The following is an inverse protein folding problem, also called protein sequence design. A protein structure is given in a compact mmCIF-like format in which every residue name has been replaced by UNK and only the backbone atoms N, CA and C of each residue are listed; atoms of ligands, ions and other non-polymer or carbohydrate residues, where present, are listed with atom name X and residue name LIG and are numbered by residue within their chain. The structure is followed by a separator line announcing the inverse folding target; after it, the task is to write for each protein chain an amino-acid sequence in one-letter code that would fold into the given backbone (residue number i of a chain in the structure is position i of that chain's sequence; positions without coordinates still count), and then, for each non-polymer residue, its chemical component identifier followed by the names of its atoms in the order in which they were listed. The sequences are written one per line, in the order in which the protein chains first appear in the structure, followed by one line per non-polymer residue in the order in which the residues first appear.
data_IF_137540711770
#
_entry.id   IF_137540711770
#
_cell.length_a   1.000
_cell.length_b   1.000
_cell.length_c   1.000
_cell.angle_alpha   90.00
_cell.angle_beta   90.00
_cell.angle_gamma   90.00
#
_symmetry.space_group_name_H-M   'P 1'
#
loop_
_entity.id
_entity.type
_entity.pdbx_description
1 polymer ?
#
# COMPACT_ATOMS: atom_id res chain seq x y z
N UNK A 1 0.40 2.80 4.58
CA UNK A 1 -1.11 1.46 4.86
C UNK A 1 0.04 0.74 5.34
N UNK A 2 -0.83 -0.55 6.12
CA UNK A 2 -0.25 -1.68 6.10
C UNK A 2 -1.06 -2.87 4.99
N UNK A 3 -0.12 -3.58 4.44
CA UNK A 3 -0.18 -5.11 3.73
C UNK A 3 -1.54 -5.65 4.00
N UNK A 4 -1.75 -6.34 5.29
CA UNK A 4 -1.69 -6.65 5.87
C UNK A 4 -3.71 -6.55 6.20
N UNK A 5 -3.60 -5.19 6.50
CA UNK A 5 -5.32 -4.21 6.53
C UNK A 5 -5.93 -4.20 5.08
N UNK A 6 -4.77 -4.16 4.20
CA UNK A 6 -5.21 -4.35 2.74
C UNK A 6 -6.18 -5.71 1.90
N UNK A 7 -5.12 -6.37 2.64
CA UNK A 7 -5.42 -7.99 2.00
C UNK A 7 -6.44 -8.81 3.16
N UNK A 8 -6.50 -8.09 4.00
CA UNK A 8 -8.01 -8.06 5.12
C UNK A 8 -9.31 -7.96 4.46
N UNK A 9 -9.02 -6.54 4.49
CA UNK A 9 -10.41 -6.18 3.48
C UNK A 9 -10.70 -6.17 2.24
N UNK A 10 -9.68 -7.18 1.56
CA UNK A 10 -10.47 -7.31 0.15
C UNK A 10 -10.48 -8.92 -0.01
N UNK A 11 -10.14 -9.17 1.23
CA UNK A 11 -9.93 -11.12 1.35
C UNK A 11 -8.98 -11.63 0.56
N UNK A 12 -8.58 -11.50 -0.67
CA UNK A 12 -7.26 -12.12 -1.67
C UNK A 12 -6.31 -10.90 -2.11
N UNK A 13 -5.42 -11.19 -2.01
CA UNK A 13 -4.32 -10.85 -2.61
C UNK A 13 -4.55 -10.52 -3.94
N UNK A 14 -4.94 -11.35 -4.55
CA UNK A 14 -5.76 -11.19 -5.92
C UNK A 14 -6.56 -10.08 -6.51
N UNK A 15 -7.65 -9.75 -5.72
CA UNK A 15 -8.65 -8.68 -5.86
C UNK A 15 -7.83 -7.54 -5.90
N UNK A 16 -6.56 -7.53 -4.96
CA UNK A 16 -6.13 -5.85 -4.86
C UNK A 16 -5.21 -5.92 -6.07
N UNK A 17 -4.48 -7.14 -6.57
CA UNK A 17 -3.63 -6.77 -7.95
C UNK A 17 -4.61 -6.66 -9.10
N UNK A 18 -5.91 -7.37 -9.58
CA UNK A 18 -6.68 -6.72 -10.21
C UNK A 18 -6.89 -5.41 -10.24
N UNK A 19 -7.85 -4.60 -8.95
CA UNK A 19 -8.13 -3.91 -8.77
C UNK A 19 -6.81 -2.49 -9.40
N UNK A 20 -5.49 -2.46 -8.97
CA UNK A 20 -4.79 -1.55 -8.88
C UNK A 20 -4.36 -1.87 -10.43
N UNK A 21 -4.52 -3.19 -10.79
CA UNK A 21 -4.07 -3.72 -13.01
C UNK A 21 -2.77 -3.89 -12.06
N UNK A 22 -2.42 -4.95 -11.58
CA UNK A 22 -0.87 -5.21 -11.07
C UNK A 22 -0.94 -6.25 -10.72
N UNK A 23 0.23 -7.32 -11.36
CA UNK A 23 0.24 -8.72 -10.75
C UNK A 23 0.41 -9.47 -9.22
N UNK A 24 -0.20 -10.10 -8.87
CA UNK A 24 -0.18 -10.85 -7.39
C UNK A 24 1.05 -10.86 -6.95
N UNK A 25 2.15 -11.29 -7.93
CA UNK A 25 3.50 -11.41 -7.72
C UNK A 25 4.07 -9.84 -7.49
N UNK A 26 3.68 -8.53 -7.93
CA UNK A 26 3.64 -7.27 -7.40
C UNK A 26 3.40 -6.93 -5.91
N UNK A 27 1.81 -7.58 -5.48
CA UNK A 27 1.30 -7.36 -4.31
C UNK A 27 2.28 -8.23 -3.24
N UNK A 28 2.73 -9.73 -3.20
CA UNK A 28 3.65 -10.36 -2.78
C UNK A 28 4.77 -9.84 -2.33
N UNK A 29 5.49 -8.77 -3.03
CA UNK A 29 6.74 -8.54 -3.04
C UNK A 29 6.64 -6.80 -2.37
N UNK A 30 5.33 -6.60 -2.15
CA UNK A 30 5.59 -5.35 -0.71
C UNK A 30 5.51 -5.54 0.46
N UNK A 31 6.21 -5.20 1.27
CA UNK A 31 6.82 -5.36 2.62
C UNK A 31 5.64 -5.15 3.65
N UNK A 32 6.15 -4.89 4.98
CA UNK A 32 4.67 -4.79 5.97
C UNK A 32 4.02 -3.03 4.92
N UNK A 33 4.49 -2.60 4.70
CA UNK A 33 4.10 -1.18 4.59
C UNK A 33 4.10 -0.73 3.11
N UNK A 34 3.05 -1.05 2.66
CA UNK A 34 2.57 -1.08 0.90
C UNK A 34 3.20 0.26 0.35
N UNK A 35 3.83 0.26 -1.09
CA UNK A 35 4.44 1.42 -1.53
C UNK A 35 3.10 2.89 -1.23
N UNK A 36 3.37 4.09 -1.39
CA UNK A 36 2.79 5.04 -1.13
C UNK A 36 1.84 5.53 -2.42
N UNK A 37 2.31 5.18 -3.28
CA UNK A 37 1.67 5.65 -4.85
C UNK A 37 0.53 4.37 -4.97
N UNK A 38 0.63 3.05 -4.35
CA UNK A 38 -0.02 1.91 -4.33
C UNK A 38 -1.05 2.33 -3.28
N UNK A 39 -0.81 2.75 -1.97
CA UNK A 39 -1.80 3.64 -1.08
C UNK A 39 -2.83 4.18 -1.42
N UNK A 40 -2.54 5.87 -2.23
CA UNK A 40 -3.17 6.20 -2.72
C UNK A 40 -4.36 5.94 -3.82
N UNK A 41 -3.55 4.83 -4.48
CA UNK A 41 -4.28 4.43 -5.52
C UNK A 41 -5.32 3.97 -4.62
N UNK A 42 -5.39 2.82 -3.66
CA UNK A 42 -6.20 1.92 -3.12
C UNK A 42 -7.35 3.20 -2.61
N UNK A 43 -6.96 3.78 -1.66
CA UNK A 43 -7.51 5.37 -0.90
C UNK A 43 -8.86 5.57 -2.36
N UNK A 44 -8.25 5.82 -3.45
CA UNK A 44 -9.25 6.73 -4.22
C UNK A 44 -10.23 5.80 -4.72
N UNK A 45 -9.86 4.37 -4.75
CA UNK A 45 -10.34 3.39 -5.93
C UNK A 45 -11.58 2.40 -4.39
N UNK A 46 -11.25 2.70 -2.81
CA UNK A 46 -12.17 1.99 -2.20
C UNK A 46 -12.68 3.01 -1.78
N UNK A 47 -12.93 4.10 -2.24
CA UNK A 47 -13.80 5.45 -1.82
C UNK A 47 -13.97 6.01 -0.82
N UNK A 48 -11.99 6.08 -0.22
CA UNK A 48 -12.00 6.24 1.56
C UNK A 48 -11.89 5.21 2.38
N UNK A 49 -12.44 4.01 1.65
CA UNK A 49 -12.24 2.66 3.06
C UNK A 49 -11.16 2.64 3.80
N UNK A 50 -10.04 2.57 2.65
CA UNK A 50 -8.43 2.27 3.30
C UNK A 50 -8.03 3.84 3.57
N UNK A 51 -7.86 4.13 4.70
CA UNK A 51 -7.14 5.09 4.88
C UNK A 51 -5.96 5.59 4.40
N UNK A 52 -5.20 6.09 3.61
CA UNK A 52 -4.04 6.47 3.59
C UNK A 52 -3.29 7.76 4.67
N UNK A 53 -2.05 6.81 5.33
CA UNK A 53 -1.71 7.78 6.41
C UNK A 53 -0.56 8.14 6.04
N UNK A 54 -0.23 9.61 5.30
CA UNK A 54 1.36 10.05 4.97
C UNK A 54 2.43 9.83 5.90
N UNK A 55 1.84 9.63 7.21
CA UNK A 55 3.26 9.15 8.36
C UNK A 55 4.00 8.28 8.29
N UNK A 56 3.08 7.40 7.98
CA UNK A 56 3.77 6.06 7.34
C UNK A 56 4.91 6.15 6.25
N UNK A 57 4.64 6.93 5.41
CA UNK A 57 5.83 6.90 4.49
C UNK A 57 6.70 8.82 4.46
N UNK A 58 6.37 9.46 5.17
CA UNK A 58 6.99 10.59 5.38
C UNK A 58 8.58 10.16 5.62
N UNK A 59 9.43 9.84 4.44
CA UNK A 59 10.86 9.25 4.75
C UNK A 59 11.82 10.52 4.91
N UNK A 60 11.34 11.40 4.97
CA UNK A 60 12.19 12.75 5.61
C UNK A 60 12.99 12.75 6.74
N UNK A 61 13.09 10.75 6.97
CA UNK A 61 14.37 10.63 8.01
C UNK A 61 15.07 9.98 7.43
N UNK A 62 14.37 8.79 6.89
CA UNK A 62 15.03 7.40 6.24
C UNK A 62 16.12 8.07 5.62
N UNK A 63 16.53 8.99 5.03
CA UNK A 63 17.79 9.41 3.95
C UNK A 63 18.65 10.26 4.34
N UNK A 64 18.65 11.08 5.85
CA UNK A 64 19.36 11.72 6.90
C UNK A 64 20.36 11.08 7.56
N UNK A 65 20.54 9.82 7.49
CA UNK A 65 21.29 9.71 8.56
C UNK A 65 22.61 8.83 7.92
N UNK A 66 22.89 8.90 6.11
CA UNK A 66 23.79 8.18 6.07
C UNK A 66 24.89 9.41 4.59
N UNK A 67 24.76 10.58 5.27
CA UNK A 67 25.61 11.85 5.13
C UNK A 67 26.68 12.13 6.42
#
# INVERSE_FOLDING_TARGET
MYKTQVVDFFNTQVGVAELLSLSQASVSKWGEIIPEKQALRLEKLTNGALKYNPALYSAREANKALN
#
